data_IF_494031665030
#
_entry.id   IF_494031665030
#
_cell.length_a   1.000
_cell.length_b   1.000
_cell.length_c   1.000
_cell.angle_alpha   90.00
_cell.angle_beta   90.00
_cell.angle_gamma   90.00
#
_symmetry.space_group_name_H-M   'P 1'
#
loop_
_entity.id
_entity.type
_entity.pdbx_description
1 polymer ?
#
# COMPACT_ATOMS: atom_id res chain seq x y z
N UNK A 1 -15.27 17.25 -19.87
CA UNK A 1 -14.34 17.50 -21.29
C UNK A 1 -13.15 15.92 -20.93
N UNK A 2 -13.32 15.14 -22.17
CA UNK A 2 -12.45 14.09 -22.15
C UNK A 2 -11.09 14.44 -23.40
N UNK A 3 -10.14 14.62 -22.88
CA UNK A 3 -8.89 14.97 -23.53
C UNK A 3 -7.93 14.15 -23.56
N UNK A 4 -6.90 14.02 -24.51
CA UNK A 4 -5.18 13.83 -24.69
C UNK A 4 -4.57 14.47 -24.04
N UNK A 5 -4.90 15.87 -23.87
CA UNK A 5 -3.66 17.49 -23.63
C UNK A 5 -3.59 16.61 -21.81
N UNK A 6 -2.23 17.12 -21.72
CA UNK A 6 -1.94 16.92 -20.05
C UNK A 6 -1.07 18.10 -19.48
N UNK A 7 -1.58 19.03 -19.50
CA UNK A 7 -1.42 20.46 -19.15
C UNK A 7 -1.55 20.81 -18.04
N UNK A 8 -1.05 22.13 -17.48
CA UNK A 8 -1.92 22.38 -15.81
C UNK A 8 -3.26 22.80 -16.43
N UNK A 9 -3.96 23.47 -17.56
CA UNK A 9 -5.55 23.80 -17.50
C UNK A 9 -6.04 22.91 -17.46
N UNK A 10 -5.56 21.43 -17.79
CA UNK A 10 -6.72 20.43 -18.64
C UNK A 10 -6.48 19.82 -16.97
N UNK A 11 -5.59 19.57 -16.01
CA UNK A 11 -5.41 19.01 -14.90
C UNK A 11 -5.58 20.16 -13.88
N UNK A 12 -6.13 21.46 -14.02
CA UNK A 12 -6.69 22.67 -13.07
C UNK A 12 -8.29 22.41 -13.30
N UNK A 13 -8.54 22.17 -14.56
CA UNK A 13 -10.41 22.02 -14.91
C UNK A 13 -10.45 20.67 -13.80
N UNK A 14 -9.40 19.63 -13.72
CA UNK A 14 -10.05 18.10 -12.90
C UNK A 14 -10.20 18.23 -11.31
N UNK A 15 -9.21 19.10 -10.77
CA UNK A 15 -8.88 19.63 -9.54
C UNK A 15 -9.92 20.41 -9.11
N UNK A 16 -10.76 21.09 -10.23
CA UNK A 16 -11.50 22.32 -9.59
C UNK A 16 -13.41 21.05 -9.77
N UNK A 17 -13.04 20.36 -10.42
CA UNK A 17 -14.49 19.58 -10.14
C UNK A 17 -14.53 18.74 -9.37
N UNK A 18 -13.33 18.12 -8.71
CA UNK A 18 -12.90 17.82 -7.07
C UNK A 18 -13.33 18.14 -5.99
N UNK A 19 -13.09 19.96 -6.43
CA UNK A 19 -13.17 20.70 -5.11
C UNK A 19 -14.86 21.02 -5.17
N UNK A 20 -15.71 21.26 -6.63
CA UNK A 20 -16.59 21.33 -5.97
C UNK A 20 -17.40 20.07 -5.85
N UNK A 21 -17.22 18.87 -5.94
CA UNK A 21 -18.09 17.78 -5.50
C UNK A 21 -17.44 17.01 -4.16
N UNK A 22 -16.53 17.53 -3.81
CA UNK A 22 -16.26 17.58 -1.91
C UNK A 22 -17.10 18.75 -1.13
N UNK A 23 -17.65 20.00 -2.06
CA UNK A 23 -17.77 20.96 -1.32
C UNK A 23 -16.84 21.65 -0.84
N UNK A 24 -15.70 21.59 -1.28
CA UNK A 24 -14.32 22.69 -0.75
C UNK A 24 -13.41 21.67 -0.71
N UNK A 25 -12.15 22.66 -0.85
CA UNK A 25 -10.89 22.67 -0.79
C UNK A 25 -9.98 21.45 0.18
N UNK A 26 -9.25 20.49 -0.27
CA UNK A 26 -8.87 20.25 0.57
C UNK A 26 -7.51 19.81 1.46
N UNK A 27 -7.20 20.16 3.00
CA UNK A 27 -5.86 20.04 3.43
C UNK A 27 -5.23 18.74 2.96
N UNK A 28 -3.67 19.39 2.77
CA UNK A 28 -2.87 18.13 2.09
C UNK A 28 -1.33 18.44 2.66
N UNK A 29 -1.15 17.45 4.04
CA UNK A 29 0.39 17.51 4.60
C UNK A 29 1.26 17.37 3.07
N UNK A 30 0.92 16.63 2.95
CA UNK A 30 2.40 16.07 1.94
C UNK A 30 1.81 15.83 0.02
N UNK A 31 2.32 16.43 -0.36
CA UNK A 31 1.63 16.73 -2.50
C UNK A 31 2.93 15.60 -2.73
N UNK A 32 3.04 14.73 -3.48
CA UNK A 32 3.77 14.11 -3.79
C UNK A 32 3.39 13.75 -5.74
N UNK A 33 4.29 14.25 -6.64
CA UNK A 33 3.79 14.08 -7.80
C UNK A 33 5.03 13.57 -8.81
N UNK A 34 5.22 13.54 -10.37
CA UNK A 34 5.89 13.55 -10.87
C UNK A 34 7.23 14.69 -10.67
N UNK A 35 8.37 14.62 -11.80
CA UNK A 35 9.25 15.92 -11.76
C UNK A 35 8.90 17.25 -12.58
N UNK A 36 7.15 16.92 -12.85
CA UNK A 36 7.25 18.64 -13.60
C UNK A 36 5.94 19.31 -12.40
N UNK A 37 5.95 20.34 -12.67
CA UNK A 37 5.34 21.22 -11.66
C UNK A 37 3.74 21.15 -12.23
N UNK A 38 3.54 20.94 -13.21
CA UNK A 38 2.06 20.62 -13.90
C UNK A 38 0.97 20.66 -12.91
N UNK A 39 1.50 19.26 -11.92
CA UNK A 39 0.41 18.47 -11.17
C UNK A 39 0.44 19.34 -9.60
N UNK A 40 1.79 20.02 -9.06
CA UNK A 40 1.58 20.90 -7.96
C UNK A 40 1.07 22.35 -8.29
N UNK A 41 1.21 22.73 -9.30
CA UNK A 41 0.82 24.46 -9.37
C UNK A 41 -0.65 23.90 -9.87
N UNK A 42 -1.65 22.89 -10.80
CA UNK A 42 -2.72 23.15 -10.49
C UNK A 42 -3.45 22.56 -9.39
N UNK A 43 -3.13 21.47 -8.15
CA UNK A 43 -3.26 21.45 -7.24
C UNK A 43 -3.31 22.79 -6.26
N UNK A 44 -1.97 24.03 -6.44
CA UNK A 44 -2.01 24.93 -5.52
C UNK A 44 -3.26 25.85 -6.02
N UNK A 45 -3.15 25.94 -7.75
CA UNK A 45 -4.30 27.09 -7.78
C UNK A 45 -5.75 26.96 -7.29
N UNK A 46 -6.40 25.29 -6.64
CA UNK A 46 -7.51 25.11 -6.44
C UNK A 46 -7.74 24.41 -5.17
N UNK A 47 -6.55 24.13 -4.43
CA UNK A 47 -6.93 23.32 -3.21
C UNK A 47 -6.00 23.89 -1.91
N UNK A 48 -5.94 23.22 -0.67
CA UNK A 48 -5.04 24.01 -0.25
C UNK A 48 -3.56 23.78 -0.13
N UNK A 49 -2.62 24.80 -0.27
CA UNK A 49 -1.24 24.52 -0.54
C UNK A 49 -0.45 23.50 0.47
N UNK A 50 0.27 22.57 0.49
CA UNK A 50 0.53 21.67 0.83
C UNK A 50 1.95 21.90 1.41
N UNK A 51 1.75 21.02 3.31
CA UNK A 51 3.13 21.86 3.93
C UNK A 51 4.77 21.69 3.15
N UNK A 52 4.52 20.15 2.38
CA UNK A 52 5.45 19.88 1.62
C UNK A 52 5.09 19.03 0.09
N UNK A 53 6.09 19.25 -0.34
CA UNK A 53 6.39 18.41 -1.82
C UNK A 53 6.90 17.64 -1.98
N UNK A 54 7.23 16.46 -2.52
CA UNK A 54 8.03 15.80 -3.01
C UNK A 54 7.63 14.96 -4.35
N UNK A 55 8.54 14.80 -5.11
CA UNK A 55 8.81 14.12 -6.50
C UNK A 55 8.60 12.53 -5.88
N UNK A 56 7.78 11.67 -6.83
CA UNK A 56 7.87 10.36 -6.78
C UNK A 56 9.12 9.57 -6.94
N UNK A 57 9.43 8.59 -6.53
CA UNK A 57 10.74 8.00 -6.38
C UNK A 57 11.39 7.42 -7.62
N UNK A 58 9.97 6.66 -8.31
CA UNK A 58 10.29 6.19 -9.78
C UNK A 58 10.36 7.10 -10.16
N UNK A 59 9.16 8.26 -10.45
CA UNK A 59 9.54 9.14 -11.58
C UNK A 59 10.98 9.84 -11.80
N UNK A 60 11.42 10.35 -10.35
CA UNK A 60 12.89 10.44 -10.34
C UNK A 60 14.10 9.58 -10.94
N UNK A 61 14.09 8.50 -10.94
CA UNK A 61 14.55 7.06 -11.16
C UNK A 61 14.48 7.29 -12.37
N UNK A 62 13.68 7.28 -12.83
CA UNK A 62 13.21 7.18 -14.60
C UNK A 62 13.60 8.20 -15.27
N UNK A 63 13.92 9.70 -14.58
CA UNK A 63 14.30 10.83 -15.38
C UNK A 63 15.84 10.59 -15.20
N UNK A 64 16.43 10.37 -14.50
CA UNK A 64 17.43 10.11 -14.18
C UNK A 64 18.43 8.84 -15.11
N UNK A 65 17.81 7.77 -15.39
CA UNK A 65 17.97 6.58 -16.36
C UNK A 65 17.99 6.84 -17.63
N UNK A 66 17.04 7.64 -17.72
CA UNK A 66 16.65 8.53 -19.09
C UNK A 66 18.20 9.17 -19.61
N UNK A 67 18.31 10.28 -18.77
CA UNK A 67 19.26 10.91 -18.93
C UNK A 67 20.87 10.25 -19.30
N UNK A 68 21.01 9.26 -18.13
CA UNK A 68 21.77 7.89 -18.49
C UNK A 68 22.80 7.67 -19.32
N UNK A 69 21.51 7.70 -20.63
CA UNK A 69 21.18 6.81 -21.42
C UNK A 69 22.34 7.38 -22.77
N UNK A 70 22.71 9.01 -22.27
CA UNK A 70 23.30 9.73 -22.89
C UNK A 70 24.64 9.83 -23.12
N UNK A 71 25.04 8.60 -21.77
CA UNK A 71 26.64 8.30 -21.41
C UNK A 71 27.24 7.25 -21.97
N UNK A 72 27.89 6.95 -23.32
CA UNK A 72 28.34 5.73 -23.96
C UNK A 72 29.14 4.94 -22.84
N UNK A 73 29.86 5.21 -22.35
CA UNK A 73 30.49 4.21 -21.68
C UNK A 73 29.29 3.64 -20.59
N UNK A 74 29.45 2.10 -20.59
CA UNK A 74 28.90 1.58 -19.39
C UNK A 74 29.05 1.32 -17.90
N UNK A 75 30.60 1.58 -18.11
CA UNK A 75 30.99 1.39 -16.46
C UNK A 75 30.48 3.06 -16.01
N UNK A 76 31.38 4.04 -16.71
CA UNK A 76 30.99 5.48 -16.00
C UNK A 76 29.15 5.96 -15.62
N UNK A 77 28.53 4.95 -16.94
CA UNK A 77 27.19 5.06 -17.08
C UNK A 77 26.57 4.51 -15.52
N UNK A 78 27.59 3.43 -14.87
CA UNK A 78 26.15 2.69 -13.83
C UNK A 78 27.47 3.24 -12.62
N UNK A 79 28.48 3.95 -12.77
CA UNK A 79 29.16 4.53 -11.25
C UNK A 79 27.76 5.73 -11.08
N UNK A 80 27.64 6.52 -12.49
CA UNK A 80 26.91 8.03 -12.25
C UNK A 80 25.70 7.70 -11.98
N UNK A 81 25.33 6.70 -11.99
CA UNK A 81 24.09 5.77 -11.48
C UNK A 81 24.04 5.57 -9.76
N UNK A 82 25.05 4.80 -9.37
CA UNK A 82 25.25 4.40 -8.12
C UNK A 82 25.34 5.78 -7.27
N UNK A 83 26.17 6.58 -7.59
CA UNK A 83 26.59 8.17 -6.99
C UNK A 83 24.84 8.58 -6.96
N UNK A 84 24.08 8.73 -7.84
CA UNK A 84 22.36 9.16 -7.87
C UNK A 84 21.57 8.87 -6.79
N UNK A 85 21.95 7.35 -7.09
CA UNK A 85 21.34 6.03 -5.98
C UNK A 85 21.27 6.23 -4.86
N UNK A 86 22.54 6.58 -4.02
CA UNK A 86 23.61 6.38 -2.77
C UNK A 86 22.81 7.86 -2.10
N UNK A 87 23.08 8.88 -3.15
CA UNK A 87 22.43 10.07 -2.57
C UNK A 87 20.89 10.03 -2.58
N UNK A 88 19.86 9.80 -3.24
CA UNK A 88 18.60 9.82 -3.27
C UNK A 88 18.17 8.70 -1.63
N UNK A 89 19.06 7.80 -1.20
CA UNK A 89 18.60 7.07 -0.24
C UNK A 89 19.57 7.64 1.44
N UNK A 90 20.12 8.37 0.65
CA UNK A 90 20.95 9.04 2.26
C UNK A 90 19.40 9.17 3.31
N UNK A 91 20.08 9.26 4.41
CA UNK A 91 18.95 9.20 5.94
C UNK A 91 19.61 10.44 6.89
N UNK A 92 21.15 10.81 6.30
CA UNK A 92 21.55 11.96 6.99
C UNK A 92 22.06 13.19 5.97
N UNK A 93 21.10 14.07 7.04
CA UNK A 93 20.51 15.85 5.87
C UNK A 93 22.05 16.16 6.28
N UNK A 94 22.47 16.04 7.18
CA UNK A 94 24.06 17.50 7.57
C UNK A 94 24.83 16.46 6.45
N UNK A 95 24.84 14.92 6.62
CA UNK A 95 26.02 14.36 5.40
C UNK A 95 25.96 14.57 3.91
N UNK A 96 24.31 14.74 3.80
CA UNK A 96 23.95 14.69 2.04
C UNK A 96 24.57 15.48 1.49
N UNK A 97 24.24 16.99 2.00
CA UNK A 97 24.80 18.60 1.55
C UNK A 97 26.68 18.33 1.29
N UNK A 98 27.02 17.54 1.85
CA UNK A 98 28.41 17.52 1.67
C UNK A 98 29.09 16.27 0.59
N UNK A 99 28.10 15.13 0.57
CA UNK A 99 27.59 14.16 -0.30
C UNK A 99 27.67 14.92 -1.71
N UNK A 100 26.49 15.32 -1.96
CA UNK A 100 26.20 15.91 -2.94
C UNK A 100 26.87 16.76 -3.67
N UNK A 101 27.44 17.77 -2.96
CA UNK A 101 28.73 18.30 -3.72
C UNK A 101 30.01 18.04 -3.88
N UNK A 102 29.98 16.76 -3.19
CA UNK A 102 31.64 15.55 -3.65
C UNK A 102 31.06 15.49 -5.34
N UNK A 103 30.28 14.99 -4.80
CA UNK A 103 29.15 13.62 -6.15
C UNK A 103 29.45 14.64 -7.41
N UNK A 104 28.60 15.67 -7.55
CA UNK A 104 28.67 16.73 -8.43
C UNK A 104 30.12 17.26 -8.47
N UNK A 105 31.29 17.82 -7.78
CA UNK A 105 32.56 17.80 -8.26
C UNK A 105 32.83 16.95 -8.49
N UNK A 106 32.81 15.29 -8.11
CA UNK A 106 33.45 14.20 -8.83
C UNK A 106 33.59 14.01 -10.41
N UNK A 107 31.79 14.15 -10.79
CA UNK A 107 31.15 13.78 -11.75
C UNK A 107 31.28 14.97 -13.14
N UNK A 108 31.79 16.04 -12.38
CA UNK A 108 32.16 17.22 -13.28
C UNK A 108 33.94 16.73 -13.83
N UNK A 109 34.66 15.78 -13.30
CA UNK A 109 35.77 15.95 -13.40
C UNK A 109 35.75 14.98 -14.72
N UNK A 110 35.04 14.11 -15.53
CA UNK A 110 35.07 13.07 -16.21
C UNK A 110 34.32 13.61 -17.76
N UNK A 111 34.63 14.02 -19.03
CA UNK A 111 33.73 14.55 -19.77
C UNK A 111 32.91 13.61 -19.95
N UNK A 112 32.35 12.40 -20.17
CA UNK A 112 30.99 11.90 -20.54
C UNK A 112 30.30 11.89 -19.17
N UNK A 113 30.48 12.46 -17.78
CA UNK A 113 29.72 12.47 -16.57
C UNK A 113 29.33 14.20 -16.62
N UNK A 114 30.29 14.98 -17.08
CA UNK A 114 29.91 16.30 -16.49
C UNK A 114 28.31 16.55 -16.83
N UNK A 115 27.76 16.33 -18.05
CA UNK A 115 26.53 16.75 -18.82
C UNK A 115 25.37 16.16 -17.44
N UNK A 116 26.13 15.00 -17.01
CA UNK A 116 24.87 14.19 -16.26
C UNK A 116 24.86 14.95 -14.64
N UNK A 117 25.76 16.24 -14.30
CA UNK A 117 26.46 16.48 -13.04
C UNK A 117 25.63 17.72 -13.44
N UNK A 118 25.55 18.46 -14.28
CA UNK A 118 25.05 19.76 -14.52
C UNK A 118 23.51 19.40 -14.52
N UNK A 119 23.06 18.34 -15.34
CA UNK A 119 21.71 17.89 -15.00
C UNK A 119 21.10 17.61 -13.18
N UNK A 120 21.79 17.46 -12.62
CA UNK A 120 21.19 17.31 -11.18
C UNK A 120 21.71 18.55 -10.61
N UNK A 121 22.23 19.24 -10.88
CA UNK A 121 22.63 20.73 -10.29
C UNK A 121 21.60 21.44 -10.86
N UNK A 122 20.98 21.48 -11.89
CA UNK A 122 19.48 22.11 -12.48
C UNK A 122 18.55 21.62 -12.36
N UNK A 123 18.18 20.62 -12.71
CA UNK A 123 16.48 20.09 -12.63
C UNK A 123 16.47 19.61 -10.91
N UNK A 124 17.73 19.09 -10.44
CA UNK A 124 17.10 18.29 -9.20
C UNK A 124 17.82 18.72 -8.07
N UNK A 125 18.74 20.33 -8.30
CA UNK A 125 19.01 21.36 -7.10
C UNK A 125 18.12 20.92 -6.26
N UNK A 126 16.51 21.21 -6.04
CA UNK A 126 15.74 21.29 -5.26
C UNK A 126 15.51 19.47 -4.23
N UNK A 127 16.74 19.11 -3.28
CA UNK A 127 16.97 17.77 -3.23
C UNK A 127 16.41 17.55 -2.16
N UNK A 128 15.60 18.93 -1.05
CA UNK A 128 14.08 18.37 -0.50
C UNK A 128 13.34 17.67 -1.06
N UNK A 129 13.11 17.82 -2.32
CA UNK A 129 11.92 17.11 -3.40
C UNK A 129 12.05 15.55 -3.56
N UNK A 130 13.13 15.00 -3.37
CA UNK A 130 13.17 13.93 -3.92
C UNK A 130 14.35 12.91 -3.20
N UNK A 131 15.48 13.72 -2.11
CA UNK A 131 15.98 12.93 -0.81
C UNK A 131 15.47 12.22 0.14
N UNK A 132 16.18 11.14 0.14
CA UNK A 132 15.10 10.47 1.65
C UNK A 132 15.47 11.23 2.84
N UNK A 133 16.70 11.94 3.42
CA UNK A 133 16.67 12.89 4.25
C UNK A 133 16.37 13.63 4.68
N UNK A 134 15.12 14.13 3.80
CA UNK A 134 14.35 15.24 3.53
C UNK A 134 12.70 14.39 4.03
N UNK A 135 12.64 13.39 4.14
CA UNK A 135 11.55 12.98 4.22
C UNK A 135 11.09 11.85 5.45
N UNK A 136 11.62 13.02 6.02
CA UNK A 136 11.71 12.48 7.76
C UNK A 136 10.15 12.47 8.57
N UNK A 137 9.33 12.60 7.98
CA UNK A 137 7.73 12.29 8.63
C UNK A 137 7.80 11.07 8.13
N UNK A 138 7.35 10.22 9.49
CA UNK A 138 7.04 8.77 9.56
C UNK A 138 6.06 8.24 8.86
N UNK A 139 5.59 9.40 8.14
CA UNK A 139 4.17 9.07 6.81
C UNK A 139 5.10 8.21 5.40
N UNK A 140 5.45 8.85 4.92
CA UNK A 140 6.52 8.13 3.91
C UNK A 140 7.21 6.61 4.21
N UNK A 141 7.17 6.40 5.42
CA UNK A 141 8.02 4.83 5.81
C UNK A 141 6.68 4.35 5.91
N UNK A 142 5.56 4.68 6.16
CA UNK A 142 4.09 4.09 6.09
C UNK A 142 3.34 4.26 5.17
N UNK A 143 3.88 4.80 4.10
CA UNK A 143 3.23 4.80 2.77
C UNK A 143 3.70 3.75 1.52
N UNK A 144 4.21 2.79 1.93
CA UNK A 144 4.39 1.57 1.29
C UNK A 144 3.50 1.11 0.42
N UNK A 145 1.61 1.50 1.17
CA UNK A 145 0.85 1.09 -0.05
C UNK A 145 0.38 1.78 -0.95
N UNK A 146 1.10 3.09 -1.09
CA UNK A 146 0.95 4.16 -2.40
C UNK A 146 1.97 3.54 -3.15
N UNK A 147 2.76 3.08 -2.85
CA UNK A 147 3.76 2.09 -4.46
C UNK A 147 3.26 1.09 -4.52
N UNK A 148 2.46 -0.10 -3.31
CA UNK A 148 1.72 -1.02 -3.92
C UNK A 148 0.78 -0.53 -4.48
N UNK A 149 -0.47 0.27 -4.49
CA UNK A 149 -1.46 0.60 -5.79
C UNK A 149 -0.43 1.21 -6.50
N UNK A 150 0.18 1.85 -6.91
CA UNK A 150 1.02 2.19 -8.08
C UNK A 150 1.43 1.02 -9.10
N UNK A 151 2.32 0.16 -8.20
CA UNK A 151 3.06 -1.16 -8.85
C UNK A 151 1.59 -1.82 -8.91
N UNK A 152 0.30 -2.48 -7.90
CA UNK A 152 -0.70 -3.14 -8.46
C UNK A 152 -1.20 -2.61 -10.20
N UNK A 153 -1.61 -1.28 -10.00
CA UNK A 153 -2.02 -0.38 -11.50
C UNK A 153 -1.51 -1.02 -12.23
N UNK A 154 0.55 -0.64 -12.35
CA UNK A 154 1.08 -1.00 -13.71
C UNK A 154 0.84 -1.99 -13.69
N UNK A 155 1.39 -3.07 -12.56
CA UNK A 155 1.72 -4.82 -12.85
C UNK A 155 0.13 -5.52 -13.53
N UNK A 156 -0.99 -5.28 -12.72
CA UNK A 156 -2.08 -5.70 -13.08
C UNK A 156 -3.10 -5.76 -13.89
N UNK A 157 -2.91 -4.32 -13.95
CA UNK A 157 -4.12 -3.82 -15.03
C UNK A 157 -3.61 -3.08 -16.26
N UNK A 158 -2.77 -2.64 -16.11
CA UNK A 158 -1.83 -2.11 -17.29
C UNK A 158 -0.99 -3.61 -18.10
N UNK A 159 -0.75 -4.22 -17.23
CA UNK A 159 0.27 -5.29 -17.96
C UNK A 159 1.95 -4.84 -18.13
N UNK A 160 2.21 -4.29 -17.77
CA UNK A 160 3.18 -3.05 -18.11
C UNK A 160 3.14 -2.49 -19.62
N UNK A 161 2.18 -2.63 -20.22
CA UNK A 161 1.59 -2.09 -21.27
C UNK A 161 0.97 -0.37 -21.55
N UNK A 162 0.99 0.66 -22.39
CA UNK A 162 0.46 1.80 -21.88
C UNK A 162 -0.97 1.51 -22.89
N UNK A 163 -2.11 1.63 -21.61
CA UNK A 163 -3.46 1.54 -22.19
C UNK A 163 -3.64 2.56 -23.04
N UNK A 164 -3.87 2.40 -24.30
CA UNK A 164 -4.46 3.57 -25.35
C UNK A 164 -6.07 4.23 -25.11
N UNK A 165 -6.73 3.30 -24.29
CA UNK A 165 -8.23 3.40 -24.21
C UNK A 165 -8.75 4.17 -22.33
N UNK A 166 -9.01 5.21 -22.71
CA UNK A 166 -9.50 5.74 -21.04
C UNK A 166 -10.75 5.10 -20.69
N UNK A 167 -11.52 4.61 -20.87
CA UNK A 167 -12.53 3.48 -20.77
C UNK A 167 -12.25 2.47 -20.14
N UNK A 168 -11.50 1.55 -20.42
CA UNK A 168 -10.59 0.40 -20.15
C UNK A 168 -9.20 0.68 -18.78
N UNK A 169 -9.09 2.08 -19.12
CA UNK A 169 -8.15 2.26 -17.09
C UNK A 169 -9.06 2.71 -16.65
N UNK A 170 -10.44 3.14 -16.51
CA UNK A 170 -11.51 3.93 -15.68
C UNK A 170 -12.05 2.31 -15.18
N UNK A 171 -12.59 1.82 -16.11
CA UNK A 171 -13.28 0.15 -15.84
C UNK A 171 -12.26 -0.63 -15.07
N UNK A 172 -10.98 -0.49 -14.74
CA UNK A 172 -10.13 -1.25 -14.48
C UNK A 172 -9.59 -1.04 -13.10
N UNK A 173 -9.58 0.45 -12.76
CA UNK A 173 -9.67 1.25 -11.60
C UNK A 173 -10.76 1.31 -10.67
N UNK A 174 -11.80 1.06 -11.47
CA UNK A 174 -13.18 0.21 -10.42
C UNK A 174 -12.74 -1.17 -9.94
N UNK A 175 -13.03 -1.93 -10.89
CA UNK A 175 -12.67 -3.14 -10.00
C UNK A 175 -11.18 -3.02 -9.35
N UNK A 176 -10.40 -2.28 -9.36
CA UNK A 176 -9.50 -2.60 -7.97
C UNK A 176 -10.01 -1.40 -6.96
N UNK A 177 -10.66 -0.71 -7.19
CA UNK A 177 -11.48 0.11 -6.07
C UNK A 177 -11.94 -0.96 -5.22
N UNK A 178 -13.54 -1.92 -5.85
CA UNK A 178 -14.14 -2.67 -5.35
C UNK A 178 -13.46 -4.19 -4.68
N UNK A 179 -12.59 -4.57 -5.47
CA UNK A 179 -11.81 -5.75 -4.40
C UNK A 179 -11.39 -4.85 -3.76
N UNK A 180 -10.48 -4.33 -3.25
CA UNK A 180 -9.89 -3.33 -1.84
C UNK A 180 -10.86 -3.37 -1.07
N UNK A 181 -12.03 -2.81 -1.55
CA UNK A 181 -12.92 -2.43 -0.57
C UNK A 181 -13.78 -3.96 -0.08
N UNK A 182 -13.93 -4.95 -1.18
CA UNK A 182 -14.17 -6.05 -0.58
C UNK A 182 -13.17 -7.14 0.18
N UNK A 183 -11.60 -6.70 -0.05
CA UNK A 183 -10.93 -7.16 0.70
C UNK A 183 -10.53 -6.72 2.30
N UNK A 184 -11.10 -5.65 2.36
CA UNK A 184 -11.35 -4.91 3.48
C UNK A 184 -12.67 -5.40 4.30
N UNK A 185 -13.73 -5.43 3.77
CA UNK A 185 -14.94 -6.04 4.21
C UNK A 185 -14.67 -7.61 4.72
N UNK A 186 -13.95 -8.26 3.84
CA UNK A 186 -13.52 -9.68 4.46
C UNK A 186 -12.59 -9.61 6.04
N UNK A 187 -11.89 -9.07 5.59
CA UNK A 187 -10.82 -8.55 7.12
C UNK A 187 -11.57 -7.72 8.74
N UNK A 188 -12.24 -7.01 8.02
CA UNK A 188 -13.14 -6.68 8.62
C UNK A 188 -14.39 -7.72 10.03
N UNK A 189 -14.78 -8.62 9.14
CA UNK A 189 -15.39 -9.75 9.75
C UNK A 189 -14.88 -10.62 10.28
N UNK A 190 -13.68 -11.26 9.89
CA UNK A 190 -12.92 -11.89 10.23
C UNK A 190 -12.10 -11.46 11.13
N UNK A 191 -11.90 -10.46 12.06
CA UNK A 191 -11.60 -9.64 13.47
C UNK A 191 -13.17 -9.82 14.19
N UNK A 192 -14.28 -9.63 13.72
CA UNK A 192 -15.22 -9.69 14.63
C UNK A 192 -15.57 -11.27 14.74
N UNK A 193 -15.45 -11.92 14.21
CA UNK A 193 -15.63 -13.75 14.38
C UNK A 193 -15.28 -13.89 15.71
N UNK A 194 -13.87 -13.55 16.14
CA UNK A 194 -13.20 -14.22 17.84
C UNK A 194 -14.50 -13.44 18.62
N UNK A 195 -15.19 -12.47 18.61
CA UNK A 195 -16.22 -11.66 19.47
C UNK A 195 -17.53 -12.51 19.74
N UNK A 196 -17.43 -12.95 18.59
CA UNK A 196 -19.19 -13.75 18.29
C UNK A 196 -18.90 -14.79 18.72
N UNK A 197 -17.94 -15.51 18.00
CA UNK A 197 -18.14 -16.83 19.04
C UNK A 197 -17.84 -16.91 20.67
N UNK A 198 -17.13 -16.04 20.85
CA UNK A 198 -17.34 -15.76 22.68
C UNK A 198 -18.73 -14.97 22.95
N UNK A 199 -19.45 -15.01 22.18
CA UNK A 199 -21.15 -14.37 22.74
C UNK A 199 -21.39 -15.76 22.60
N UNK A 200 -21.10 -16.46 21.31
CA UNK A 200 -22.06 -17.69 21.57
C UNK A 200 -21.79 -18.58 22.98
N UNK A 201 -20.24 -19.17 22.94
CA UNK A 201 -19.89 -19.41 24.16
C UNK A 201 -20.40 -18.97 25.67
N UNK A 202 -20.39 -17.98 25.59
CA UNK A 202 -20.60 -17.28 27.22
C UNK A 202 -22.22 -17.54 27.06
N UNK A 203 -23.52 -17.44 26.15
CA UNK A 203 -24.66 -17.89 25.95
C UNK A 203 -24.69 -19.85 26.54
N UNK A 204 -23.97 -20.15 25.95
CA UNK A 204 -23.88 -21.58 25.64
C UNK A 204 -23.57 -21.90 27.36
N UNK A 205 -22.61 -21.08 28.25
CA UNK A 205 -22.32 -21.44 29.36
C UNK A 205 -23.00 -21.07 30.42
N UNK A 206 -24.02 -20.35 30.29
CA UNK A 206 -24.89 -19.59 30.57
C UNK A 206 -26.42 -20.77 30.75
N UNK A 207 -26.32 -20.96 29.65
CA UNK A 207 -27.99 -22.39 29.26
C UNK A 207 -27.13 -23.51 30.00
N UNK A 208 -25.99 -23.57 29.91
CA UNK A 208 -25.68 -25.04 30.65
C UNK A 208 -25.59 -25.40 31.76
N UNK A 209 -25.41 -23.69 32.83
CA UNK A 209 -25.29 -23.38 34.18
C UNK A 209 -26.84 -23.52 34.32
N UNK A 210 -27.80 -23.02 33.63
CA UNK A 210 -29.51 -23.08 33.96
C UNK A 210 -30.05 -24.67 34.10
N UNK A 211 -29.57 -25.12 33.01
CA UNK A 211 -30.37 -26.44 32.75
C UNK A 211 -29.88 -28.37 34.11
N UNK A 212 -28.57 -27.78 34.58
CA UNK A 212 -28.15 -28.53 34.92
C UNK A 212 -27.92 -28.18 36.35
N UNK A 213 -28.30 -28.06 37.22
CA UNK A 213 -27.81 -27.50 38.68
C UNK A 213 -27.10 -28.47 39.39
N UNK A 214 -26.87 -29.61 39.23
CA UNK A 214 -26.71 -30.85 40.05
C UNK A 214 -25.40 -31.36 39.46
N UNK A 215 -25.32 -30.72 38.08
CA UNK A 215 -23.78 -31.35 37.27
C UNK A 215 -22.72 -30.57 37.59
N UNK A 216 -22.19 -30.55 37.51
CA UNK A 216 -20.60 -30.16 37.58
C UNK A 216 -19.52 -30.96 36.85
N UNK A 217 -19.06 -30.40 35.78
CA UNK A 217 -18.30 -30.83 34.51
C UNK A 217 -16.94 -29.74 34.75
N UNK A 218 -15.83 -31.04 35.28
CA UNK A 218 -14.86 -30.75 35.11
C UNK A 218 -13.55 -30.92 34.11
N UNK A 219 -12.84 -29.92 33.27
CA UNK A 219 -12.09 -30.33 32.34
C UNK A 219 -10.88 -31.60 32.50
N UNK A 220 -11.00 -32.17 32.03
CA UNK A 220 -9.82 -33.39 32.33
C UNK A 220 -8.84 -33.06 30.52
N UNK A 221 -7.47 -33.60 30.96
CA UNK A 221 -6.38 -33.88 29.81
C UNK A 221 -6.84 -34.75 28.70
N UNK A 222 -7.63 -35.57 28.51
CA UNK A 222 -8.22 -36.66 27.55
C UNK A 222 -9.98 -36.13 27.01
N UNK A 223 -10.60 -35.09 27.88
CA UNK A 223 -12.03 -34.81 28.47
C UNK A 223 -12.59 -34.26 29.16
N UNK A 224 -14.20 -34.43 28.96
CA UNK A 224 -14.98 -33.91 30.11
C UNK A 224 -15.26 -34.73 31.66
N UNK A 225 -15.10 -34.51 32.43
CA UNK A 225 -15.72 -35.39 33.69
C UNK A 225 -16.70 -34.70 34.52
N UNK A 226 -17.79 -35.51 33.79
CA UNK A 226 -19.16 -35.21 34.39
C UNK A 226 -19.41 -35.84 35.96
N UNK A 227 -19.96 -35.40 36.70
CA UNK A 227 -19.95 -35.45 38.11
C UNK A 227 -21.33 -34.95 38.30
N UNK A 228 -22.49 -36.53 38.75
CA UNK A 228 -23.48 -35.85 38.72
C UNK A 228 -24.44 -36.00 40.01
N UNK A 229 -23.95 -36.17 41.43
CA UNK A 229 -23.71 -36.05 42.79
C UNK A 229 -22.44 -35.92 43.72
N UNK A 230 -22.40 -35.47 44.70
CA UNK A 230 -21.55 -35.03 45.28
C UNK A 230 -20.85 -36.86 46.20
N UNK A 231 -21.42 -37.51 46.01
CA UNK A 231 -21.42 -39.01 46.43
C UNK A 231 -21.47 -39.78 45.46
N UNK A 232 -20.82 -39.84 44.29
CA UNK A 232 -20.92 -40.74 43.07
C UNK A 232 -19.90 -40.59 42.58
N UNK A 233 -18.97 -41.91 41.96
CA UNK A 233 -17.51 -41.91 41.62
C UNK A 233 -17.51 -41.33 40.15
N UNK A 234 -16.85 -40.47 39.26
CA UNK A 234 -17.10 -39.35 38.66
C UNK A 234 -16.97 -40.33 37.09
N UNK A 235 -17.58 -40.13 36.52
CA UNK A 235 -18.14 -40.80 34.88
C UNK A 235 -17.04 -40.03 34.24
N UNK A 236 -15.81 -40.74 33.31
CA UNK A 236 -15.21 -39.70 32.44
C UNK A 236 -15.60 -40.18 30.91
N UNK A 237 -15.69 -39.12 30.26
CA UNK A 237 -16.43 -38.83 29.09
C UNK A 237 -15.10 -38.77 28.03
N UNK A 238 -14.52 -39.96 27.23
CA UNK A 238 -12.96 -39.58 26.65
C UNK A 238 -14.02 -40.12 25.09
N UNK A 239 -13.56 -39.11 24.62
CA UNK A 239 -13.81 -38.03 23.15
C UNK A 239 -13.23 -39.53 22.18
N UNK A 240 -13.72 -40.80 21.95
CA UNK A 240 -13.66 -41.27 20.91
C UNK A 240 -13.38 -40.65 19.80
N UNK A 241 -12.34 -39.84 18.74
CA UNK A 241 -12.40 -39.71 17.35
C UNK A 241 -12.64 -40.82 16.26
N UNK A 242 -13.78 -41.32 16.06
CA UNK A 242 -13.99 -42.06 15.00
C UNK A 242 -13.28 -41.23 13.57
N UNK A 243 -12.34 -41.22 13.23
CA UNK A 243 -11.92 -40.65 11.86
C UNK A 243 -12.34 -42.06 10.62
N UNK A 244 -13.39 -41.67 10.05
CA UNK A 244 -13.87 -42.38 9.19
C UNK A 244 -15.14 -41.81 8.50
N UNK A 245 -14.82 -40.73 7.78
CA UNK A 245 -16.46 -40.20 6.80
C UNK A 245 -16.10 -39.77 5.85
N UNK A 246 -15.52 -40.75 5.01
CA UNK A 246 -15.32 -40.47 3.21
C UNK A 246 -16.27 -39.80 2.59
N UNK A 247 -16.55 -38.83 2.13
CA UNK A 247 -17.50 -38.31 1.49
C UNK A 247 -17.81 -39.09 0.53
N UNK A 248 -19.06 -39.25 -0.05
CA UNK A 248 -19.96 -40.25 -0.67
C UNK A 248 -21.10 -39.33 -1.10
N UNK A 249 -21.21 -38.88 -2.41
CA UNK A 249 -22.38 -38.14 -2.98
C UNK A 249 -23.55 -39.08 -3.63
N UNK A 250 -24.42 -38.86 -2.55
CA UNK A 250 -25.20 -39.57 -3.42
C UNK A 250 -26.45 -38.39 -3.72
N UNK A 251 -26.89 -38.45 -5.17
CA UNK A 251 -28.08 -37.80 -5.54
C UNK A 251 -29.31 -38.48 -5.18
N UNK A 252 -30.14 -37.65 -4.71
CA UNK A 252 -31.62 -38.12 -4.29
C UNK A 252 -32.51 -38.05 -6.18
N UNK A 253 -32.86 -38.39 -6.60
CA UNK A 253 -33.68 -38.16 -7.54
C UNK A 253 -35.00 -38.12 -7.13
N UNK A 254 -35.79 -37.56 -7.52
CA UNK A 254 -37.53 -37.68 -7.33
C UNK A 254 -37.97 -38.35 -8.59
N UNK A 255 -38.83 -39.67 -8.07
CA UNK A 255 -40.06 -39.43 -9.36
C UNK A 255 -41.22 -40.29 -8.23
N UNK A 256 -42.45 -39.54 -8.55
CA UNK A 256 -43.76 -39.80 -8.54
C UNK A 256 -44.26 -41.09 -7.41
#
# INVERSE_FOLDING_TARGET
>A
MLSNRADVEVVSIFVNNLVQSLGGPLECKMFMSDVSNMYYDAWCSSMHVPSSRFFCSWHVDRAWRKFLMKIKNSEKRAYAYKIAKALAMDRNREQFEQEMNSAITDLKTDSETVQFAEFLQGEFSRSYCWAHCYRSDGFLEKNSPLESISKAIKNVFLQGKKCKRLDKSLSDLMKLTRDKLFDQSILAHKSHLPVDLAFIQKRHDVYLMSMTPDLSFQKSANGWRVITSPSDEPHEVVQYWHANVIFGVSSVECAT
#
